data_IF_522197453447
#
_entry.id   IF_522197453447
#
_cell.length_a   1.000
_cell.length_b   1.000
_cell.length_c   1.000
_cell.angle_alpha   90.00
_cell.angle_beta   90.00
_cell.angle_gamma   90.00
#
_symmetry.space_group_name_H-M   'P 1'
#
loop_
_entity.id
_entity.type
_entity.pdbx_description
1 polymer ?
#
# COMPACT_ATOMS: atom_id res chain seq x y z
N UNK A 1 19.14 -11.78 10.08
CA UNK A 1 18.18 -11.51 9.56
C UNK A 1 17.91 -10.98 7.89
N UNK A 2 17.83 -11.31 7.07
CA UNK A 2 17.41 -11.01 5.68
C UNK A 2 17.05 -9.87 5.23
N UNK A 3 18.20 -9.24 4.85
CA UNK A 3 17.08 -7.93 4.25
C UNK A 3 16.63 -8.38 2.48
N UNK A 4 15.69 -7.51 2.05
CA UNK A 4 14.86 -7.93 0.80
C UNK A 4 15.88 -7.49 -0.33
N UNK A 5 16.16 -8.37 -1.65
CA UNK A 5 17.50 -8.41 -2.59
C UNK A 5 16.76 -7.44 -3.13
N UNK A 6 17.47 -6.89 -3.84
CA UNK A 6 16.46 -5.40 -4.60
C UNK A 6 15.80 -5.93 -5.87
N UNK A 7 16.93 -6.80 -6.59
CA UNK A 7 16.61 -7.45 -7.65
C UNK A 7 15.38 -7.94 -7.43
N UNK A 8 14.96 -9.27 -6.58
CA UNK A 8 13.77 -9.61 -5.94
C UNK A 8 12.33 -9.09 -6.21
N UNK A 9 12.96 -7.76 -5.60
CA UNK A 9 11.50 -6.66 -5.60
C UNK A 9 11.24 -6.54 -7.02
N UNK A 10 12.24 -5.71 -7.18
CA UNK A 10 12.25 -5.23 -8.80
C UNK A 10 11.35 -6.60 -9.92
N UNK A 11 11.97 -7.94 -9.43
CA UNK A 11 11.78 -9.03 -10.43
C UNK A 11 10.08 -9.15 -10.35
N UNK A 12 9.50 -8.49 -9.06
CA UNK A 12 8.09 -9.52 -8.41
C UNK A 12 7.26 -7.84 -8.87
N UNK A 13 7.95 -6.93 -8.46
CA UNK A 13 6.97 -5.44 -9.27
C UNK A 13 7.15 -5.53 -11.02
N UNK A 14 7.64 -6.00 -11.62
CA UNK A 14 7.92 -6.68 -12.94
C UNK A 14 6.55 -7.79 -13.61
N UNK A 15 6.82 -8.63 -12.58
CA UNK A 15 5.84 -9.36 -12.41
C UNK A 15 4.39 -8.91 -12.94
N UNK A 16 3.87 -7.85 -11.36
CA UNK A 16 2.77 -7.88 -11.32
C UNK A 16 2.30 -6.45 -12.48
N UNK A 17 2.89 -5.70 -12.88
CA UNK A 17 3.20 -4.88 -13.57
C UNK A 17 3.19 -5.26 -15.38
N UNK A 18 3.56 -6.79 -15.60
CA UNK A 18 3.32 -7.33 -16.64
C UNK A 18 1.98 -8.54 -16.66
N UNK A 19 1.09 -8.27 -15.47
CA UNK A 19 -0.03 -8.96 -15.05
C UNK A 19 -0.68 -8.53 -15.10
N UNK A 20 -0.82 -7.08 -14.77
CA UNK A 20 -1.69 -5.95 -13.89
C UNK A 20 -2.38 -5.59 -15.19
N UNK A 21 -3.82 -5.09 -15.29
CA UNK A 21 -4.60 -3.86 -16.03
C UNK A 21 -3.93 -2.95 -15.87
N UNK A 22 -4.18 -2.38 -17.25
CA UNK A 22 -4.23 -0.98 -17.30
C UNK A 22 -4.18 -0.29 -16.02
N UNK A 23 -5.48 -0.03 -15.34
CA UNK A 23 -5.70 0.67 -14.78
C UNK A 23 -5.65 0.38 -13.35
N UNK A 24 -5.21 -0.56 -12.95
CA UNK A 24 -4.31 -1.23 -11.74
C UNK A 24 -3.25 -0.92 -11.39
N UNK A 25 -2.28 0.07 -12.41
CA UNK A 25 -1.18 0.50 -13.05
C UNK A 25 -1.24 2.38 -12.52
N UNK A 26 -0.43 3.09 -11.39
CA UNK A 26 -0.60 4.14 -11.47
C UNK A 26 -0.08 4.71 -12.60
N UNK A 27 -0.64 6.12 -12.86
CA UNK A 27 -0.26 6.34 -14.72
C UNK A 27 1.03 7.24 -14.36
N UNK A 28 2.00 7.55 -15.19
CA UNK A 28 3.26 8.04 -15.52
C UNK A 28 3.10 10.00 -15.21
N UNK A 29 1.84 10.22 -15.34
CA UNK A 29 1.69 11.44 -15.33
C UNK A 29 -0.29 11.87 -15.25
N UNK A 30 -0.05 13.22 -14.49
CA UNK A 30 -1.54 13.28 -14.36
C UNK A 30 -2.18 14.13 -15.73
N UNK A 31 -3.50 13.73 -15.52
CA UNK A 31 -4.53 14.30 -16.52
C UNK A 31 -3.57 15.72 -17.41
N UNK A 32 -3.51 16.39 -16.66
CA UNK A 32 -2.91 18.02 -16.57
C UNK A 32 -1.11 17.76 -17.29
N UNK A 33 -1.11 16.54 -17.37
CA UNK A 33 0.50 16.38 -17.88
C UNK A 33 1.65 16.70 -17.01
N UNK A 34 1.57 16.75 -15.43
CA UNK A 34 2.51 17.23 -14.98
C UNK A 34 2.51 15.90 -13.75
N UNK A 35 3.51 16.33 -12.98
CA UNK A 35 3.61 14.95 -11.61
C UNK A 35 1.65 15.16 -11.43
N UNK A 36 1.48 13.41 -10.68
CA UNK A 36 0.12 13.66 -10.23
C UNK A 36 0.64 13.63 -8.49
N UNK A 37 -0.60 13.59 -7.80
CA UNK A 37 -0.10 13.75 -6.17
C UNK A 37 -1.39 13.17 -6.29
N UNK A 38 -2.31 12.85 -7.04
CA UNK A 38 -3.58 12.04 -6.51
C UNK A 38 -4.24 11.26 -7.54
N UNK A 39 -3.69 10.15 -7.11
CA UNK A 39 -4.17 8.69 -8.10
C UNK A 39 -5.77 7.77 -7.60
N UNK A 40 -6.81 7.89 -9.00
CA UNK A 40 -7.74 7.73 -8.64
C UNK A 40 -8.65 6.38 -8.95
N UNK A 41 -8.85 5.14 -8.47
CA UNK A 41 -9.15 4.18 -9.14
C UNK A 41 -10.59 3.81 -8.82
N UNK A 42 -11.74 3.59 -9.91
CA UNK A 42 -12.61 3.80 -9.85
C UNK A 42 -13.46 2.28 -10.85
N UNK A 43 -13.86 1.30 -10.15
CA UNK A 43 -14.58 0.04 -10.70
C UNK A 43 -15.27 -0.23 -9.57
N UNK A 44 -16.30 -1.57 -10.36
CA UNK A 44 -17.36 -2.86 -9.26
C UNK A 44 -16.28 -3.49 -8.56
N UNK A 45 -16.83 -4.18 -7.99
CA UNK A 45 -15.61 -5.79 -7.38
C UNK A 45 -15.37 -6.14 -8.48
N UNK A 46 -14.08 -6.69 -7.60
CA UNK A 46 -13.63 -7.48 -8.33
C UNK A 46 -12.85 -7.00 -9.70
N UNK A 47 -12.96 -5.62 -9.69
CA UNK A 47 -12.00 -4.56 -10.59
C UNK A 47 -10.29 -4.66 -10.00
N UNK A 48 -9.90 -5.48 -9.18
CA UNK A 48 -8.63 -5.50 -8.73
C UNK A 48 -7.90 -3.86 -7.93
N UNK A 49 -8.81 -3.26 -7.53
CA UNK A 49 -8.60 -2.21 -6.68
C UNK A 49 -7.62 -2.34 -5.67
N UNK A 50 -7.94 -3.09 -4.83
CA UNK A 50 -6.86 -3.93 -3.42
C UNK A 50 -5.79 -3.84 -4.00
N UNK A 51 -5.84 -4.78 -4.95
CA UNK A 51 -4.56 -5.45 -5.19
C UNK A 51 -3.83 -4.45 -5.89
N UNK A 52 -4.34 -3.07 -6.67
CA UNK A 52 -3.78 -2.35 -7.01
C UNK A 52 -2.91 -1.24 -6.10
N UNK A 53 -4.11 -0.86 -5.18
CA UNK A 53 -3.56 0.12 -4.21
C UNK A 53 -1.96 -0.99 -3.37
N UNK A 54 -2.12 -2.55 -2.97
CA UNK A 54 -1.52 -2.49 -1.96
C UNK A 54 0.01 -2.92 -3.05
N UNK A 55 0.07 -3.18 -4.29
CA UNK A 55 0.95 -3.39 -4.77
C UNK A 55 1.43 -2.09 -4.81
N UNK A 56 1.05 -0.57 -5.45
CA UNK A 56 1.87 0.96 -5.05
C UNK A 56 2.17 0.91 -3.18
N UNK A 57 1.77 0.38 -2.81
CA UNK A 57 2.07 0.82 -0.81
C UNK A 57 3.42 -0.38 -0.67
N UNK A 58 3.22 -1.57 -1.47
CA UNK A 58 4.49 -2.39 -1.35
C UNK A 58 5.63 -1.58 -2.27
N UNK A 59 5.60 -0.63 -3.45
CA UNK A 59 6.15 0.02 -4.22
C UNK A 59 7.13 1.14 -3.58
N UNK A 60 6.39 1.70 -3.03
CA UNK A 60 6.51 2.80 -2.31
C UNK A 60 7.83 2.38 -0.69
N UNK A 61 7.07 1.64 0.15
CA UNK A 61 8.03 1.45 1.18
C UNK A 61 9.03 0.57 0.74
N UNK A 62 8.97 0.01 -0.22
CA UNK A 62 10.34 -1.13 -0.70
C UNK A 62 11.40 0.01 -1.24
N UNK A 63 10.87 0.97 -1.87
CA UNK A 63 11.85 1.68 -2.49
C UNK A 63 12.04 3.10 -1.40
N UNK A 64 11.86 2.96 -0.48
CA UNK A 64 12.24 4.17 0.37
C UNK A 64 12.17 3.71 1.89
N UNK A 65 13.11 3.83 2.49
CA UNK A 65 13.48 3.04 3.88
C UNK A 65 12.93 4.14 4.98
N UNK A 66 12.98 5.19 4.84
CA UNK A 66 12.12 6.21 5.72
C UNK A 66 10.52 6.55 5.22
N UNK A 67 9.84 5.88 4.33
CA UNK A 67 8.48 5.96 4.35
C UNK A 67 7.86 5.48 5.69
N UNK A 68 6.92 6.90 5.39
CA UNK A 68 5.73 6.85 6.42
C UNK A 68 4.13 6.73 5.53
N UNK A 69 3.44 5.54 5.66
CA UNK A 69 2.58 5.71 5.30
C UNK A 69 1.48 5.69 5.52
N UNK A 70 -0.10 6.13 5.15
CA UNK A 70 -1.21 6.13 6.23
C UNK A 70 -1.93 5.32 4.99
N UNK A 71 -2.43 4.03 5.57
CA UNK A 71 -3.86 2.82 4.82
C UNK A 71 -4.93 3.45 5.97
N UNK A 72 -5.72 3.87 5.03
CA UNK A 72 -7.40 4.81 5.51
C UNK A 72 -8.73 3.53 5.06
N UNK A 73 -8.99 3.20 5.84
CA UNK A 73 -10.08 2.38 5.89
C UNK A 73 -11.18 3.12 6.34
N UNK A 74 -13.04 2.56 6.06
CA UNK A 74 -13.88 3.21 6.80
C UNK A 74 -14.05 2.98 8.03
N UNK A 75 -13.76 1.73 8.41
CA UNK A 75 -13.26 1.32 9.54
C UNK A 75 -12.28 0.59 9.74
N UNK A 76 -11.61 0.49 11.37
CA UNK A 76 -10.83 -0.05 11.24
C UNK A 76 -10.83 -1.65 11.02
N UNK A 77 -11.76 -1.93 11.27
CA UNK A 77 -12.00 -3.65 10.90
C UNK A 77 -11.78 -3.94 9.17
N UNK A 78 -12.52 -3.02 8.74
CA UNK A 78 -12.41 -3.15 7.09
C UNK A 78 -11.14 -3.00 6.89
N UNK A 79 -10.52 -2.19 7.18
CA UNK A 79 -8.99 -1.42 6.68
C UNK A 79 -8.39 -2.95 6.99
N UNK A 80 -8.23 -3.22 8.42
CA UNK A 80 -7.52 -4.62 8.71
C UNK A 80 -7.53 -5.57 7.47
N UNK A 81 -9.30 -6.01 7.80
CA UNK A 81 -9.61 -7.39 7.16
C UNK A 81 -9.08 -7.13 5.20
N UNK A 82 -9.40 -6.01 4.87
CA UNK A 82 -9.58 -6.15 3.06
C UNK A 82 -8.19 -5.66 2.96
N UNK A 83 -7.41 -4.58 3.08
CA UNK A 83 -6.15 -3.94 3.05
C UNK A 83 -4.76 -4.57 3.49
N UNK A 84 -4.89 -5.23 4.66
CA UNK A 84 -3.92 -5.74 5.36
C UNK A 84 -3.65 -7.42 5.11
N UNK A 85 -4.45 -8.16 5.67
CA UNK A 85 -4.84 -9.50 5.79
C UNK A 85 -5.62 -10.12 5.05
N UNK A 86 -6.23 -9.31 4.02
CA UNK A 86 -7.40 -9.94 2.84
C UNK A 86 -6.58 -10.73 1.47
N UNK A 87 -6.73 -11.48 0.99
CA UNK A 87 -6.03 -12.21 -0.66
C UNK A 87 -5.40 -11.14 -1.66
N UNK A 88 -5.63 -9.98 -1.08
CA UNK A 88 -5.30 -9.19 -2.29
C UNK A 88 -4.66 -7.91 -1.37
N UNK A 89 -4.06 -8.26 -0.09
CA UNK A 89 -4.03 -7.01 1.03
C UNK A 89 -2.78 -7.26 0.79
N UNK A 90 -1.68 -6.26 1.86
CA UNK A 90 -0.53 -5.48 2.09
C UNK A 90 0.40 -6.88 2.35
N UNK A 91 -0.27 -7.91 3.32
CA UNK A 91 0.55 -9.11 4.03
C UNK A 91 0.69 -10.56 2.56
N UNK A 92 -0.38 -10.01 1.62
CA UNK A 92 -0.84 -11.22 0.90
C UNK A 92 0.20 -10.72 -0.61
N UNK A 93 0.79 -10.10 -1.24
CA UNK A 93 1.29 -9.23 -1.85
C UNK A 93 2.77 -9.39 -1.90
N UNK A 94 3.26 -9.25 -0.86
CA UNK A 94 4.56 -9.40 -0.64
C UNK A 94 5.37 -10.87 -0.55
N UNK A 95 6.55 -10.80 -0.69
CA UNK A 95 7.28 -12.61 -1.08
C UNK A 95 7.64 -12.50 0.47
N UNK A 96 7.83 -14.10 1.31
CA UNK A 96 8.04 -13.60 2.29
C UNK A 96 9.14 -13.24 2.64
N UNK A 97 10.36 -12.98 2.13
CA UNK A 97 11.76 -12.81 2.28
C UNK A 97 11.25 -11.01 2.56
N UNK A 98 10.28 -10.29 1.65
CA UNK A 98 10.50 -8.54 2.14
C UNK A 98 9.26 -8.37 2.98
N UNK A 99 7.91 -9.25 3.02
CA UNK A 99 6.81 -9.04 3.94
C UNK A 99 6.98 -8.29 5.31
N UNK A 100 6.29 -7.47 5.50
CA UNK A 100 6.14 -6.73 6.50
C UNK A 100 5.65 -7.49 7.67
N UNK A 101 5.77 -6.94 8.81
CA UNK A 101 5.11 -7.79 10.39
C UNK A 101 3.87 -6.60 10.47
N UNK A 102 3.31 -7.45 10.74
CA UNK A 102 1.91 -6.85 11.53
C UNK A 102 2.20 -6.29 13.26
N UNK A 103 2.17 -5.18 13.81
CA UNK A 103 2.12 -5.02 14.75
C UNK A 103 0.37 -4.57 15.32
N UNK A 104 -0.41 -5.06 16.15
CA UNK A 104 -1.42 -4.97 16.61
C UNK A 104 -1.73 -4.18 17.26
N UNK A 105 -1.00 -4.19 18.21
CA UNK A 105 -0.79 -3.08 19.50
C UNK A 105 -0.63 -1.33 18.71
N UNK A 106 0.48 -1.08 17.94
CA UNK A 106 0.33 -0.23 17.38
C UNK A 106 -0.21 0.02 16.21
N UNK A 107 -1.03 -1.03 15.57
CA UNK A 107 -1.97 -0.54 14.46
C UNK A 107 -0.94 -0.75 12.99
N UNK A 108 -0.02 -1.13 12.88
CA UNK A 108 0.90 -0.69 12.07
C UNK A 108 1.80 -1.86 11.12
N UNK A 109 1.99 -1.82 10.12
CA UNK A 109 2.87 -2.88 8.92
C UNK A 109 4.15 -1.98 9.63
N UNK A 110 5.04 -2.55 9.71
CA UNK A 110 6.92 -2.49 9.84
C UNK A 110 7.76 -3.58 9.26
N UNK A 111 8.33 -2.62 7.87
CA UNK A 111 9.22 -3.57 6.94
C UNK A 111 10.92 -3.79 7.44
N UNK A 112 11.29 -4.59 6.88
CA UNK A 112 12.90 -5.10 7.70
C UNK A 112 13.71 -3.75 7.13
N UNK A 113 13.38 -2.95 6.07
CA UNK A 113 14.37 -1.21 5.70
C UNK A 113 13.79 -0.43 6.68
N UNK A 114 12.57 -0.31 7.36
CA UNK A 114 12.49 0.72 8.52
C UNK A 114 11.36 1.47 7.43
N UNK A 115 10.89 0.97 6.41
CA UNK A 115 9.46 1.86 6.49
C UNK A 115 8.29 1.05 7.17
N UNK A 116 7.26 1.79 7.68
CA UNK A 116 6.06 2.08 8.27
C UNK A 116 4.87 2.30 7.42
N UNK A 117 4.06 1.76 7.67
CA UNK A 117 2.25 1.78 7.17
C UNK A 117 1.64 1.91 8.31
N UNK A 118 0.74 3.10 8.73
CA UNK A 118 -0.36 3.18 9.84
C UNK A 118 -1.62 3.05 9.42
N UNK A 119 -2.28 1.78 10.23
CA UNK A 119 -3.49 1.75 9.98
C UNK A 119 -4.42 3.09 10.63
N UNK A 120 -5.29 3.30 9.57
CA UNK A 120 -6.43 4.67 10.53
C UNK A 120 -7.79 4.43 9.93
N UNK A 121 -8.47 4.37 11.10
CA UNK A 121 -10.23 4.78 10.19
C UNK A 121 -10.34 5.82 9.97
N UNK A 122 -11.89 6.37 8.73
CA UNK A 122 -12.26 7.29 8.41
C UNK A 122 -13.12 7.64 9.79
N UNK A 123 -13.67 7.04 10.53
CA UNK A 123 -14.65 6.83 11.63
C UNK A 123 -13.71 8.39 12.35
N UNK A 124 -12.54 7.94 12.85
CA UNK A 124 -11.53 8.31 13.71
C UNK A 124 -10.40 8.87 13.18
N UNK A 125 -10.86 10.00 12.35
CA UNK A 125 -10.11 10.46 11.66
C UNK A 125 -8.74 11.59 12.39
N UNK A 126 -9.19 12.01 13.61
CA UNK A 126 -8.25 12.77 14.50
C UNK A 126 -7.12 12.49 14.89
N UNK A 127 -6.88 10.93 14.72
CA UNK A 127 -4.90 10.38 14.85
C UNK A 127 -3.91 10.66 13.40
N UNK A 128 -5.09 11.21 12.68
CA UNK A 128 -4.34 11.60 11.34
C UNK A 128 -3.78 13.13 11.13
N UNK A 129 -3.77 13.79 12.48
CA UNK A 129 -3.26 14.93 12.26
C UNK A 129 -2.17 15.24 13.96
N UNK A 130 -1.04 15.47 12.62
CA UNK A 130 0.10 15.69 13.72
C UNK A 130 1.34 14.79 12.65
N UNK A 131 1.14 13.97 12.54
CA UNK A 131 1.72 12.23 11.93
C UNK A 131 2.62 13.18 10.51
N UNK A 132 3.33 13.29 9.95
CA UNK A 132 3.89 13.51 8.38
C UNK A 132 3.84 12.17 7.32
N UNK A 133 3.36 12.25 6.33
CA UNK A 133 3.19 10.93 5.81
C UNK A 133 3.75 11.13 4.24
N UNK A 134 4.18 10.58 3.59
CA UNK A 134 5.25 10.44 2.63
C UNK A 134 4.19 10.14 1.52
N UNK A 135 3.08 9.20 1.50
CA UNK A 135 1.99 8.47 0.94
C UNK A 135 0.62 7.96 1.87
N UNK A 136 -0.33 8.43 1.14
CA UNK A 136 -1.42 7.64 1.63
C UNK A 136 -2.31 7.16 1.33
N UNK A 137 -2.44 5.91 1.62
CA UNK A 137 -3.65 4.89 0.65
C UNK A 137 -5.41 5.06 0.97
N UNK A 138 -6.46 5.04 0.84
CA UNK A 138 -7.38 4.99 1.02
C UNK A 138 -8.51 4.11 0.33
N UNK A 139 -9.12 3.00 1.09
CA UNK A 139 -9.95 1.99 0.51
C UNK A 139 -11.26 2.38 0.61
N UNK A 140 -12.51 2.49 0.23
CA UNK A 140 -13.42 2.53 0.10
C UNK A 140 -13.99 1.64 -0.01
N UNK A 141 -14.79 0.86 0.79
CA UNK A 141 -15.18 -0.36 0.52
C UNK A 141 -17.05 -0.84 0.82
#
# INVERSE_FOLDING_TARGET
MSQVNPEEANDFIADFTACAHEHQLPPDRANSGGDWTTWLILGGRGAGKTRAGAEWVRSVALADADARIALIGETEHDAREVMIEGVSGLLAVHRDAERPQWNASRRRLEWKNGAVAQMFSAENYEGLRGPQFSAAGLGLF
#
